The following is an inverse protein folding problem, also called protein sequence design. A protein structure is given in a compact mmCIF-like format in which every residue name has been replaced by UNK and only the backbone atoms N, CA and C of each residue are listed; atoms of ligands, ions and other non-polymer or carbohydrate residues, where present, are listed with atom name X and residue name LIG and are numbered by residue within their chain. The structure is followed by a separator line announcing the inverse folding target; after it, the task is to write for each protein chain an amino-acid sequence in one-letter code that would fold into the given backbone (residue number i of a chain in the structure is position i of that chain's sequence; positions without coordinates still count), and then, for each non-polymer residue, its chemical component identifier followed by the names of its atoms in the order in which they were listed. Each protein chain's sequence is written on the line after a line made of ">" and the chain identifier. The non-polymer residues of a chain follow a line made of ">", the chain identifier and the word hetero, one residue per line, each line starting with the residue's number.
data_IF_429319571671
#
_entry.id   IF_429319571671
#
_cell.length_a   1.000
_cell.length_b   1.000
_cell.length_c   1.000
_cell.angle_alpha   90.00
_cell.angle_beta   90.00
_cell.angle_gamma   90.00
#
_symmetry.space_group_name_H-M   'P 1'
#
loop_
_entity.id
_entity.type
_entity.pdbx_description
1 polymer ?
#
# COMPACT_ATOMS: atom_id res chain seq x y z
N UNK A 1 -14.37 -8.96 -4.40
CA UNK A 1 -13.81 -9.58 -5.79
C UNK A 1 -13.10 -8.66 -5.72
N UNK A 2 -11.81 -8.41 -5.67
CA UNK A 2 -10.59 -7.62 -5.76
C UNK A 2 -9.78 -7.49 -6.76
N UNK A 3 -10.70 -6.32 -7.83
CA UNK A 3 -10.45 -5.90 -9.06
C UNK A 3 -8.68 -5.27 -8.76
N UNK A 4 -7.43 -5.28 -8.80
CA UNK A 4 -6.00 -4.77 -8.98
C UNK A 4 -5.63 -5.41 -10.27
N UNK A 5 -5.11 -4.68 -11.20
CA UNK A 5 -4.25 -5.21 -12.37
C UNK A 5 -3.37 -6.62 -12.62
N UNK A 6 -4.05 -7.83 -13.39
CA UNK A 6 -3.54 -8.83 -13.44
C UNK A 6 -2.01 -8.60 -14.10
N UNK A 7 -0.93 -8.87 -12.75
CA UNK A 7 0.39 -8.87 -13.41
C UNK A 7 1.04 -10.08 -13.26
N UNK A 8 1.81 -10.31 -14.17
CA UNK A 8 2.80 -11.82 -13.76
C UNK A 8 3.47 -11.42 -12.67
N UNK A 9 2.96 -12.79 -11.52
CA UNK A 9 4.22 -12.41 -10.16
C UNK A 9 5.45 -12.71 -10.70
N UNK A 10 6.26 -12.87 -11.19
CA UNK A 10 7.41 -12.93 -11.91
C UNK A 10 8.14 -11.47 -12.17
N UNK A 11 6.97 -10.72 -12.04
CA UNK A 11 6.87 -9.33 -12.51
C UNK A 11 7.03 -8.69 -10.70
N UNK A 12 7.68 -9.92 -9.74
CA UNK A 12 7.28 -9.77 -8.63
C UNK A 12 8.55 -9.54 -7.96
N UNK A 13 9.06 -10.87 -8.81
CA UNK A 13 10.60 -11.53 -8.53
C UNK A 13 11.51 -10.66 -7.53
N UNK A 14 11.99 -10.84 -6.27
CA UNK A 14 12.68 -10.15 -5.48
C UNK A 14 12.70 -8.40 -5.09
N UNK A 15 11.59 -7.93 -5.37
CA UNK A 15 10.92 -6.61 -4.85
C UNK A 15 9.53 -7.00 -4.01
N UNK A 16 9.03 -5.68 -3.71
CA UNK A 16 8.15 -5.53 -2.42
C UNK A 16 6.72 -5.41 -3.71
N UNK A 17 6.01 -6.02 -3.34
CA UNK A 17 4.48 -6.11 -4.21
C UNK A 17 3.35 -6.08 -2.90
N UNK A 18 2.74 -5.18 -2.61
CA UNK A 18 1.94 -5.50 -2.05
C UNK A 18 0.61 -6.32 -2.06
N UNK A 19 0.61 -7.20 -2.93
CA UNK A 19 -0.59 -8.52 -3.46
C UNK A 19 0.10 -9.93 -3.37
N UNK A 20 1.81 -9.80 -3.88
CA UNK A 20 2.72 -11.32 -3.46
C UNK A 20 3.69 -11.10 -2.65
N UNK A 21 4.07 -10.40 -1.82
CA UNK A 21 4.84 -10.06 -0.88
C UNK A 21 4.88 -8.97 -0.30
N UNK A 22 3.87 -8.53 0.47
CA UNK A 22 3.03 -7.84 1.78
C UNK A 22 3.87 -7.47 2.14
N UNK A 23 4.72 -6.68 2.88
CA UNK A 23 5.72 -5.94 3.64
C UNK A 23 4.84 -5.98 5.03
N UNK A 24 5.34 -6.51 6.17
CA UNK A 24 4.87 -6.70 7.88
C UNK A 24 4.46 -5.05 7.97
N UNK A 25 3.85 -3.90 7.45
CA UNK A 25 3.40 -2.90 8.00
C UNK A 25 2.01 -3.04 8.33
N UNK A 26 2.02 -1.52 9.75
CA UNK A 26 0.73 -1.78 10.13
C UNK A 26 -0.55 -1.52 9.83
N UNK A 27 -0.08 -0.97 8.27
CA UNK A 27 -1.63 -1.24 7.79
C UNK A 27 -1.83 -2.37 6.77
N UNK A 28 -1.11 -3.47 6.86
CA UNK A 28 -0.94 -4.86 6.17
C UNK A 28 -2.61 -5.57 5.46
N UNK A 29 -3.39 -5.07 7.01
CA UNK A 29 -4.51 -6.28 7.30
C UNK A 29 -5.54 -5.34 7.08
N UNK A 30 -5.72 -3.19 6.32
CA UNK A 30 -6.22 -2.64 6.19
C UNK A 30 -7.59 -3.52 4.76
N UNK A 31 -8.45 -3.08 4.70
CA UNK A 31 -9.13 -3.28 3.56
C UNK A 31 -8.42 -2.78 1.96
N UNK A 32 -8.24 -3.30 0.83
CA UNK A 32 -6.77 -2.99 -0.16
C UNK A 32 -8.51 -2.62 -1.11
N UNK A 33 -7.94 -1.66 -1.46
CA UNK A 33 -8.73 -0.77 -3.26
C UNK A 33 -7.66 -0.59 -3.99
N UNK A 34 -7.88 -1.04 -4.98
CA UNK A 34 -7.07 -0.80 -6.49
C UNK A 34 -7.74 0.13 -6.97
N UNK A 35 -6.52 1.57 -7.36
CA UNK A 35 -6.71 2.83 -8.20
C UNK A 35 -6.71 2.54 -9.37
N UNK A 36 -7.40 2.24 -10.18
CA UNK A 36 -7.05 1.46 -12.02
C UNK A 36 -6.56 2.56 -12.49
N UNK A 37 -6.96 3.86 -12.05
CA UNK A 37 -6.54 5.32 -12.88
C UNK A 37 -5.26 5.68 -12.84
N UNK A 38 -4.71 5.65 -11.29
CA UNK A 38 -3.26 5.93 -10.54
C UNK A 38 -2.29 4.97 -10.55
N UNK A 39 -2.68 3.36 -11.10
CA UNK A 39 -1.69 2.35 -11.34
C UNK A 39 -1.48 2.17 -9.61
N UNK A 40 -2.04 2.31 -8.61
CA UNK A 40 -1.58 2.42 -7.53
C UNK A 40 -2.60 1.54 -6.32
N UNK A 41 -2.49 1.27 -5.51
CA UNK A 41 -3.65 0.72 -3.89
C UNK A 41 -3.24 1.48 -2.94
N UNK A 42 -4.87 1.75 -2.25
CA UNK A 42 -4.94 1.94 -1.09
C UNK A 42 -5.21 0.62 -0.16
N UNK A 43 -5.08 1.70 1.17
CA UNK A 43 -5.98 0.82 1.73
C UNK A 43 -6.35 1.59 3.09
N UNK A 44 -7.49 0.78 2.77
CA UNK A 44 -8.61 1.33 3.57
C UNK A 44 -8.77 1.68 5.53
N UNK A 45 -8.90 2.92 5.56
CA UNK A 45 -8.41 2.93 7.33
C UNK A 45 -10.16 2.28 7.83
N UNK A 46 -10.50 2.96 9.22
CA UNK A 46 -11.16 2.47 9.93
C UNK A 46 -12.15 3.71 9.96
N UNK A 47 -11.63 5.24 9.62
CA UNK A 47 -12.45 6.55 9.32
C UNK A 47 -13.19 6.40 7.65
N UNK A 48 -12.68 5.60 6.77
CA UNK A 48 -13.28 5.52 5.47
C UNK A 48 -12.54 6.41 4.63
N UNK A 49 -11.00 6.58 5.21
CA UNK A 49 -10.24 7.30 4.54
C UNK A 49 -9.28 6.08 3.83
N UNK A 50 -8.73 6.71 2.40
CA UNK A 50 -8.25 5.65 1.48
C UNK A 50 -6.66 6.23 1.92
N UNK A 51 -5.43 5.26 2.33
CA UNK A 51 -3.68 5.87 2.51
C UNK A 51 -3.43 4.73 1.15
N UNK A 52 -2.43 5.42 0.59
CA UNK A 52 -1.06 5.24 -0.28
C UNK A 52 -0.66 3.64 -0.07
N UNK A 53 -1.11 2.23 -0.13
CA UNK A 53 -0.05 1.47 0.13
C UNK A 53 1.16 1.90 -0.08
N UNK A 54 2.13 1.34 1.34
CA UNK A 54 3.35 1.21 1.00
C UNK A 54 3.93 0.27 0.55
N UNK A 55 3.85 -0.75 0.22
CA UNK A 55 4.48 -1.54 -0.48
C UNK A 55 4.18 -1.06 -2.47
N UNK A 56 3.19 -0.78 -2.70
CA UNK A 56 3.01 0.21 -4.06
C UNK A 56 3.48 1.36 -4.00
N UNK A 57 3.80 2.19 -2.74
CA UNK A 57 4.73 3.78 -3.15
C UNK A 57 5.89 3.11 -2.96
N UNK A 58 6.40 2.46 -2.60
CA UNK A 58 7.81 2.12 -2.46
C UNK A 58 8.53 1.59 -4.08
N UNK A 59 7.52 0.74 -4.45
CA UNK A 59 7.70 0.27 -5.98
C UNK A 59 7.81 1.44 -6.73
N UNK A 60 6.59 2.49 -7.03
CA UNK A 60 6.56 3.46 -7.42
C UNK A 60 7.50 4.81 -7.90
N UNK A 61 8.20 5.01 -6.17
CA UNK A 61 8.97 5.69 -5.84
C UNK A 61 10.76 5.07 -6.61
N UNK A 62 10.68 3.70 -6.86
CA UNK A 62 12.04 3.07 -7.10
C UNK A 62 11.88 3.28 -9.02
N UNK A 63 10.84 3.89 -9.63
CA UNK A 63 10.70 4.07 -10.87
C UNK A 63 10.40 5.62 -10.76
N UNK A 64 10.66 6.05 -9.87
CA UNK A 64 10.85 8.36 -10.07
C UNK A 64 9.40 8.64 -9.78
N UNK A 65 8.15 7.51 -9.94
CA UNK A 65 7.09 8.16 -9.33
C UNK A 65 6.66 8.41 -8.37
N UNK A 66 6.26 9.64 -7.48
CA UNK A 66 6.43 9.37 -5.83
C UNK A 66 4.88 10.34 -5.62
N UNK A 67 3.75 9.60 -5.28
CA UNK A 67 2.65 10.32 -4.14
C UNK A 67 2.70 9.93 -3.11
N UNK A 68 2.97 10.77 -2.13
CA UNK A 68 2.95 10.78 -0.97
C UNK A 68 1.99 11.66 0.14
N UNK A 69 1.48 12.69 -0.91
CA UNK A 69 0.32 13.68 -0.39
C UNK A 69 -1.04 12.98 -0.94
N UNK A 70 -1.41 12.80 0.62
CA UNK A 70 -2.92 11.98 0.80
C UNK A 70 -3.69 12.61 2.31
N UNK A 71 -5.37 12.68 2.00
CA UNK A 71 -5.83 13.16 3.07
C UNK A 71 -5.76 11.84 4.41
N UNK A 72 -4.74 12.44 5.55
CA UNK A 72 -4.41 11.90 6.59
C UNK A 72 -3.98 12.55 7.81
N UNK A 73 -5.60 11.90 8.98
CA UNK A 73 -5.21 12.05 10.33
C UNK A 73 -4.22 11.88 10.90
N UNK A 74 -2.77 11.02 10.46
CA UNK A 74 -1.78 10.03 11.42
C UNK A 74 -2.32 8.64 11.63
N UNK A 75 -3.47 8.18 10.99
CA UNK A 75 -3.78 6.42 11.13
C UNK A 75 -2.90 6.05 10.94
N UNK A 76 -2.14 6.59 9.79
CA UNK A 76 -1.18 5.40 9.12
C UNK A 76 0.04 5.05 9.66
N UNK A 77 0.49 6.32 10.86
CA UNK A 77 1.47 6.16 11.71
C UNK A 77 1.29 4.78 12.32
N UNK A 78 2.88 3.83 12.59
CA UNK A 78 2.71 2.99 13.06
C UNK A 78 2.48 3.32 14.46
N UNK A 79 2.05 2.84 15.37
CA UNK A 79 1.47 3.14 16.86
C UNK A 79 3.38 2.51 17.26
N UNK A 80 3.63 4.14 18.18
CA UNK A 80 5.06 3.10 18.94
C UNK A 80 5.11 1.73 19.76
N UNK A 81 5.48 0.81 19.22
CA UNK A 81 5.97 -0.27 20.01
C UNK A 81 6.29 0.18 21.59
N UNK A 82 5.49 0.15 22.21
CA UNK A 82 5.52 -0.15 23.78
C UNK A 82 6.19 -1.52 23.95
N UNK A 83 7.54 -2.16 24.07
CA UNK A 83 7.70 -2.91 24.73
C UNK A 83 6.97 -3.07 25.78
N UNK A 84 6.59 -3.94 26.62
CA UNK A 84 6.57 -4.72 27.48
C UNK A 84 7.50 -5.67 28.37
#
# INVERSE_FOLDING_TARGET
>A
MSLAAPHDPALCAGRGCSRHHPSDHHMRTWPKVWRQFYGYSDRMCSHGVGHPDPDDVVHLQALGEAWTEHACDGCCIAPLSTSA
#
